data_IF_633298191313
#
_entry.id   IF_633298191313
#
_cell.length_a   1.000
_cell.length_b   1.000
_cell.length_c   1.000
_cell.angle_alpha   90.00
_cell.angle_beta   90.00
_cell.angle_gamma   90.00
#
_symmetry.space_group_name_H-M   'P 1'
#
loop_
_entity.id
_entity.type
_entity.pdbx_description
1 polymer ?
#
# COMPACT_ATOMS: atom_id res chain seq x y z
N UNK A 1 21.73 60.74 -68.38
CA UNK A 1 20.89 60.30 -68.10
C UNK A 1 21.31 59.05 -67.38
N UNK A 2 21.39 58.73 -66.35
CA UNK A 2 21.31 57.50 -65.21
C UNK A 2 19.82 57.59 -64.47
N UNK A 3 19.56 56.71 -64.59
CA UNK A 3 18.10 56.19 -63.78
C UNK A 3 18.27 55.24 -62.68
N UNK A 4 18.21 55.64 -61.50
CA UNK A 4 18.27 54.75 -60.50
C UNK A 4 17.31 53.81 -59.94
N UNK A 5 17.75 52.53 -59.78
CA UNK A 5 16.90 51.76 -59.15
C UNK A 5 16.28 51.52 -57.94
N UNK A 6 14.80 51.69 -57.95
CA UNK A 6 14.61 51.55 -55.83
C UNK A 6 14.44 49.73 -56.15
N UNK A 7 14.95 49.08 -55.05
CA UNK A 7 14.58 47.61 -54.59
C UNK A 7 13.87 47.49 -53.30
N UNK A 8 12.28 47.35 -53.51
CA UNK A 8 11.75 47.11 -52.63
C UNK A 8 11.28 46.18 -52.11
N UNK A 9 11.95 45.75 -50.59
CA UNK A 9 11.76 45.04 -49.37
C UNK A 9 9.95 44.41 -49.23
N UNK A 10 10.14 43.46 -49.63
CA UNK A 10 8.30 42.89 -49.44
C UNK A 10 8.96 42.69 -47.71
N UNK A 11 8.46 42.69 -46.27
CA UNK A 11 8.52 42.19 -45.58
C UNK A 11 6.88 41.32 -45.55
N UNK A 12 6.95 39.97 -45.16
CA UNK A 12 6.14 38.86 -44.72
C UNK A 12 5.36 39.02 -42.88
N UNK A 13 4.61 39.46 -42.62
CA UNK A 13 4.27 39.55 -41.63
C UNK A 13 3.52 38.19 -41.23
N UNK A 14 4.48 37.47 -40.24
CA UNK A 14 4.11 36.14 -39.91
C UNK A 14 2.93 35.98 -39.15
N UNK A 15 1.45 35.93 -38.91
CA UNK A 15 0.43 35.43 -38.43
C UNK A 15 0.76 34.60 -37.15
N UNK A 16 1.45 34.78 -36.10
CA UNK A 16 1.53 33.81 -35.16
C UNK A 16 -0.23 33.56 -34.58
N UNK A 17 -0.86 32.28 -35.42
CA UNK A 17 -2.43 31.80 -34.43
C UNK A 17 -2.16 31.65 -33.32
N UNK A 18 -2.54 31.97 -32.37
CA UNK A 18 -2.63 31.33 -30.88
C UNK A 18 -3.49 30.31 -31.07
N UNK A 19 -3.26 29.19 -30.53
CA UNK A 19 -3.51 27.98 -30.14
C UNK A 19 -4.84 28.25 -28.98
N UNK A 20 -6.04 27.89 -29.63
CA UNK A 20 -7.22 27.73 -28.42
C UNK A 20 -7.24 26.97 -26.78
N UNK A 21 -6.87 27.84 -26.09
CA UNK A 21 -6.80 27.48 -24.72
C UNK A 21 -7.83 26.95 -24.45
N UNK A 22 -7.75 24.91 -24.48
CA UNK A 22 -8.31 24.01 -23.98
C UNK A 22 -9.22 24.98 -22.43
N UNK A 23 -10.14 25.02 -22.09
CA UNK A 23 -11.08 24.67 -21.09
C UNK A 23 -10.81 24.09 -19.61
N UNK A 24 -10.49 24.79 -18.74
CA UNK A 24 -9.63 24.67 -17.39
C UNK A 24 -10.71 23.72 -17.28
N UNK A 25 -11.14 22.25 -16.94
CA UNK A 25 -11.54 21.39 -16.47
C UNK A 25 -11.52 21.53 -14.92
N UNK A 26 -12.75 22.16 -15.15
CA UNK A 26 -13.55 22.75 -13.09
C UNK A 26 -13.72 21.35 -12.30
N UNK A 27 -12.64 20.96 -11.31
CA UNK A 27 -12.64 20.08 -10.55
C UNK A 27 -13.75 19.51 -9.88
N UNK A 28 -14.24 18.96 -10.46
CA UNK A 28 -16.10 18.08 -10.44
C UNK A 28 -15.54 16.92 -9.18
N UNK A 29 -15.02 17.56 -7.65
CA UNK A 29 -15.27 16.87 -6.14
C UNK A 29 -16.58 15.99 -6.60
N UNK A 30 -15.94 14.46 -6.68
CA UNK A 30 -16.91 13.36 -6.27
C UNK A 30 -17.85 14.02 -5.03
N UNK A 31 -19.20 13.94 -4.96
CA UNK A 31 -20.06 13.86 -4.31
C UNK A 31 -19.87 12.75 -3.09
N UNK A 32 -19.02 12.79 -2.35
CA UNK A 32 -18.66 11.76 -1.15
C UNK A 32 -17.65 12.08 -0.45
N UNK A 33 -17.31 11.83 0.66
CA UNK A 33 -16.34 11.95 1.57
C UNK A 33 -15.33 10.39 1.83
N UNK A 34 -15.39 10.09 0.62
CA UNK A 34 -14.30 8.90 0.20
C UNK A 34 -13.22 9.61 0.72
N UNK A 35 -12.58 8.43 2.20
CA UNK A 35 -11.27 8.20 2.45
C UNK A 35 -10.31 8.20 1.15
N UNK A 36 -9.25 8.44 0.81
CA UNK A 36 -7.96 7.98 -0.04
C UNK A 36 -6.95 7.35 0.79
N UNK A 37 -6.31 6.43 0.73
CA UNK A 37 -5.18 5.73 1.41
C UNK A 37 -3.96 6.02 0.46
N UNK A 38 -2.63 6.42 0.74
CA UNK A 38 -1.78 6.16 -0.39
C UNK A 38 -0.12 5.34 0.58
N UNK A 39 -0.30 4.35 -0.06
CA UNK A 39 1.14 3.24 0.42
C UNK A 39 2.55 4.37 0.06
N UNK A 40 2.81 5.25 1.02
CA UNK A 40 4.42 5.35 1.16
C UNK A 40 5.42 4.22 1.07
N UNK A 41 5.35 3.44 0.13
CA UNK A 41 6.34 2.56 0.50
C UNK A 41 7.91 3.10 0.57
N UNK A 42 9.00 2.33 1.36
CA UNK A 42 9.91 2.51 1.58
C UNK A 42 10.60 3.69 1.92
N UNK A 43 9.39 4.68 2.46
CA UNK A 43 9.67 6.34 2.99
C UNK A 43 10.00 6.01 4.32
N UNK A 44 11.52 6.86 4.51
CA UNK A 44 11.61 7.19 6.22
C UNK A 44 10.55 7.84 6.68
N UNK A 45 10.30 8.01 8.18
CA UNK A 45 9.52 8.62 8.96
C UNK A 45 9.58 10.12 9.12
N UNK A 46 10.76 10.59 8.80
CA UNK A 46 10.66 11.80 8.43
C UNK A 46 10.54 12.22 7.17
N UNK A 47 10.71 11.61 6.18
CA UNK A 47 9.79 12.67 4.97
C UNK A 47 8.33 11.42 4.86
N UNK A 48 7.74 10.89 5.72
CA UNK A 48 6.26 11.00 5.64
C UNK A 48 6.00 11.89 6.57
N UNK A 49 6.28 12.46 7.61
CA UNK A 49 6.16 13.48 8.46
C UNK A 49 6.19 14.90 7.89
N UNK A 50 7.27 15.36 7.01
CA UNK A 50 7.12 16.61 5.65
C UNK A 50 6.63 16.29 4.59
N UNK A 51 5.79 15.14 4.49
CA UNK A 51 4.91 15.08 3.10
C UNK A 51 3.76 15.10 3.28
N UNK A 52 3.17 14.74 4.93
CA UNK A 52 2.18 15.08 5.34
C UNK A 52 1.61 16.62 5.38
N UNK A 53 2.59 16.90 6.17
CA UNK A 53 2.62 18.83 6.13
C UNK A 53 2.38 19.44 4.59
N UNK A 54 3.58 18.98 3.18
CA UNK A 54 3.47 19.67 2.49
C UNK A 54 2.50 19.44 1.45
N UNK A 55 1.76 18.19 1.14
CA UNK A 55 1.10 17.60 0.30
C UNK A 55 -0.31 16.97 0.26
N UNK A 56 -0.36 15.53 1.51
CA UNK A 56 -0.85 14.74 1.90
C UNK A 56 -2.20 15.37 2.66
N UNK A 57 -1.53 15.87 3.53
CA UNK A 57 -2.77 16.85 4.71
C UNK A 57 -3.49 17.82 3.73
N UNK A 58 -3.02 18.45 3.01
CA UNK A 58 -3.69 19.69 2.21
C UNK A 58 -4.36 18.66 1.23
N UNK A 59 -4.37 17.39 0.94
CA UNK A 59 -4.87 16.63 -0.23
C UNK A 59 -5.58 15.76 0.26
N UNK A 60 -5.79 15.29 1.27
CA UNK A 60 -6.43 13.89 1.81
C UNK A 60 -6.71 12.68 2.11
N UNK A 61 -5.32 12.32 1.83
CA UNK A 61 -4.86 10.98 2.20
C UNK A 61 -4.04 10.31 3.11
N UNK A 62 -3.73 9.07 3.35
CA UNK A 62 -3.32 8.59 4.30
C UNK A 62 -2.13 7.42 4.36
N UNK A 63 -1.40 6.63 4.78
CA UNK A 63 -0.60 5.45 4.91
C UNK A 63 0.75 5.55 5.43
N UNK A 64 1.77 4.62 6.04
CA UNK A 64 2.62 4.07 6.47
C UNK A 64 2.90 2.57 6.27
N UNK A 65 4.41 2.67 5.90
CA UNK A 65 5.37 1.20 5.76
C UNK A 65 5.56 0.21 7.16
N UNK A 66 5.77 -1.17 7.28
CA UNK A 66 5.84 -1.47 8.26
C UNK A 66 7.01 -1.29 9.17
N UNK A 67 7.05 -1.17 10.25
CA UNK A 67 7.80 0.08 11.91
C UNK A 67 8.52 -1.02 12.35
N UNK A 68 7.89 -2.55 12.49
CA UNK A 68 8.80 -3.37 13.60
C UNK A 68 10.32 -3.42 13.12
N UNK A 69 11.39 -4.01 14.41
CA UNK A 69 11.81 -4.17 13.98
C UNK A 69 12.51 -5.15 13.16
N UNK A 70 12.76 -5.79 12.19
CA UNK A 70 13.10 -6.92 10.90
C UNK A 70 14.35 -7.11 10.49
N UNK A 71 15.03 -8.35 9.55
CA UNK A 71 16.04 -8.81 9.39
C UNK A 71 16.75 -7.37 8.99
N UNK A 72 18.28 -7.26 9.11
CA UNK A 72 18.74 -6.18 8.11
C UNK A 72 19.28 -6.45 6.71
N UNK A 73 18.79 -6.24 5.97
CA UNK A 73 19.14 -6.54 4.14
C UNK A 73 18.75 -4.86 3.12
N UNK A 74 19.73 -4.80 2.82
CA UNK A 74 18.97 -4.12 1.68
C UNK A 74 17.44 -4.52 0.67
N UNK A 75 17.40 -5.69 0.51
CA UNK A 75 15.84 -5.67 -0.52
C UNK A 75 15.07 -5.13 0.09
N UNK A 76 13.57 -5.01 -0.55
CA UNK A 76 12.36 -4.34 -0.44
C UNK A 76 12.16 -5.53 1.13
N UNK A 77 12.08 -6.85 1.02
CA UNK A 77 11.22 -7.72 1.34
C UNK A 77 11.67 -7.78 2.98
N UNK A 78 12.85 -7.55 3.21
CA UNK A 78 13.48 -7.18 4.68
C UNK A 78 13.02 -6.39 5.35
N UNK A 79 11.72 -6.15 5.00
CA UNK A 79 10.83 -5.40 5.97
C UNK A 79 9.57 -6.71 6.60
N UNK A 80 9.69 -7.60 5.80
CA UNK A 80 8.57 -8.25 6.16
C UNK A 80 8.75 -9.23 6.76
N UNK A 81 10.18 -9.44 7.29
CA UNK A 81 10.56 -10.63 7.99
C UNK A 81 11.02 -10.25 9.57
N UNK A 82 10.26 -9.80 10.66
CA UNK A 82 10.08 -9.12 11.99
C UNK A 82 11.13 -9.88 12.90
N UNK A 83 11.78 -9.38 13.33
CA UNK A 83 12.67 -10.18 14.69
C UNK A 83 12.32 -9.56 15.85
N UNK A 84 11.73 -8.40 15.93
CA UNK A 84 11.32 -8.13 17.55
C UNK A 84 9.96 -7.04 17.03
N UNK A 85 9.55 -6.69 18.25
CA UNK A 85 8.10 -5.53 18.11
C UNK A 85 8.98 -4.11 18.41
N UNK A 86 10.33 -3.71 18.54
CA UNK A 86 10.89 -2.82 19.13
C UNK A 86 10.70 -1.96 17.49
N UNK A 87 10.49 -0.44 17.95
CA UNK A 87 9.93 0.78 16.98
C UNK A 87 11.29 0.77 16.21
N UNK A 88 12.35 0.07 15.57
CA UNK A 88 13.34 0.58 15.12
C UNK A 88 13.58 -0.38 13.80
N UNK A 89 13.41 0.87 12.56
CA UNK A 89 13.21 -0.33 11.45
C UNK A 89 14.81 0.54 10.64
N UNK A 90 14.40 0.22 9.31
CA UNK A 90 15.57 0.98 7.89
C UNK A 90 14.97 2.26 7.78
N UNK A 91 13.77 2.62 8.41
CA UNK A 91 12.78 4.19 8.59
C UNK A 91 13.07 5.22 9.61
N UNK A 92 13.85 4.14 10.74
CA UNK A 92 14.08 5.37 11.69
C UNK A 92 13.69 4.80 13.02
N UNK A 93 13.85 5.18 13.68
CA UNK A 93 13.52 4.63 15.29
C UNK A 93 12.15 5.47 15.98
N UNK A 94 12.08 4.52 16.91
CA UNK A 94 10.69 4.93 17.27
C UNK A 94 10.04 6.57 17.54
N UNK A 95 11.02 7.26 17.73
CA UNK A 95 10.89 8.76 18.65
C UNK A 95 10.45 8.92 17.09
N UNK A 96 11.62 9.09 15.89
CA UNK A 96 10.99 9.58 14.36
C UNK A 96 9.92 8.93 13.98
N UNK A 97 8.86 7.84 14.58
CA UNK A 97 8.01 7.37 14.00
C UNK A 97 6.72 8.44 15.07
N UNK A 98 7.19 8.68 16.18
CA UNK A 98 6.01 9.07 17.21
C UNK A 98 6.19 10.17 16.58
N UNK A 99 7.14 11.47 15.80
CA UNK A 99 7.15 12.38 15.26
C UNK A 99 6.86 12.53 14.40
N UNK A 100 6.31 11.40 12.95
CA UNK A 100 5.44 11.39 11.68
C UNK A 100 4.02 10.96 12.45
N UNK A 101 3.60 10.47 13.15
CA UNK A 101 2.42 10.29 13.50
C UNK A 101 1.77 11.24 14.20
N UNK A 102 2.86 12.35 15.17
CA UNK A 102 1.79 13.27 15.30
C UNK A 102 1.98 14.87 14.37
N UNK A 103 2.87 14.60 13.31
CA UNK A 103 3.15 15.56 12.60
C UNK A 103 2.07 14.97 11.54
N UNK A 104 1.72 13.84 10.99
CA UNK A 104 0.59 13.54 9.91
C UNK A 104 -0.74 13.85 10.88
N UNK A 105 -1.07 13.60 12.26
CA UNK A 105 -2.45 13.90 12.63
C UNK A 105 -2.57 15.36 12.83
N UNK A 106 -1.48 16.28 13.05
CA UNK A 106 -1.81 17.64 12.99
C UNK A 106 -1.76 18.13 11.66
N UNK A 107 -1.79 17.68 10.62
CA UNK A 107 -2.37 17.87 9.10
C UNK A 107 -3.38 17.00 8.86
N UNK A 108 -3.67 16.72 9.64
CA UNK A 108 -5.36 15.78 9.47
C UNK A 108 -5.23 14.77 8.79
N UNK A 109 -3.82 13.90 8.79
CA UNK A 109 -3.67 12.57 8.34
C UNK A 109 -3.51 11.86 8.58
N UNK A 110 -4.97 10.28 9.05
CA UNK A 110 -4.18 9.45 9.69
C UNK A 110 -3.42 8.67 9.28
N UNK A 111 -2.60 7.91 10.30
CA UNK A 111 -1.66 7.19 10.08
C UNK A 111 -2.18 5.56 10.07
N UNK A 112 -2.31 4.81 9.26
CA UNK A 112 -2.22 3.20 8.90
C UNK A 112 -0.79 2.62 8.89
N UNK A 113 -0.34 1.36 9.32
CA UNK A 113 0.54 0.67 9.61
C UNK A 113 0.49 -0.58 9.08
N UNK A 114 1.43 -0.89 8.36
CA UNK A 114 1.78 -2.28 7.73
C UNK A 114 1.93 -3.04 8.87
N UNK A 115 1.51 -3.97 9.61
CA UNK A 115 1.12 -5.06 10.96
C UNK A 115 1.58 -6.64 10.18
N UNK A 116 2.73 -7.13 10.65
CA UNK A 116 3.03 -8.76 10.49
C UNK A 116 2.34 -9.30 11.96
N UNK A 117 1.38 -10.45 11.83
CA UNK A 117 1.03 -11.31 12.45
C UNK A 117 1.09 -12.47 12.26
N UNK A 118 1.14 -12.66 11.02
CA UNK A 118 1.30 -14.07 10.56
C UNK A 118 2.68 -14.62 10.80
N UNK A 119 4.03 -14.33 11.16
CA UNK A 119 5.17 -14.68 10.92
C UNK A 119 5.95 -13.93 11.36
N UNK A 120 7.21 -14.63 11.93
CA UNK A 120 8.52 -14.08 12.45
C UNK A 120 10.04 -14.67 10.99
N UNK A 121 10.71 -13.78 11.12
CA UNK A 121 11.94 -14.05 10.06
C UNK A 121 12.38 -15.59 9.68
N UNK A 122 12.33 -15.82 8.30
CA UNK A 122 12.89 -17.01 8.08
C UNK A 122 14.54 -17.89 8.69
N UNK A 123 15.29 -17.36 9.34
CA UNK A 123 16.37 -17.17 9.72
C UNK A 123 17.41 -18.35 9.10
N UNK A 124 18.32 -18.25 8.26
CA UNK A 124 19.35 -18.99 7.93
C UNK A 124 20.06 -19.94 9.08
N UNK A 125 19.83 -19.80 10.42
CA UNK A 125 20.14 -20.26 10.81
C UNK A 125 19.90 -21.60 12.05
N UNK A 126 19.25 -22.55 11.94
CA UNK A 126 18.94 -23.69 12.95
C UNK A 126 18.53 -23.51 14.47
N UNK A 127 19.25 -22.82 15.06
CA UNK A 127 19.45 -22.14 16.63
C UNK A 127 18.36 -20.65 16.83
N UNK A 128 18.04 -20.19 15.33
CA UNK A 128 17.41 -18.67 15.66
C UNK A 128 15.99 -19.06 15.02
N UNK A 129 15.75 -19.51 14.12
CA UNK A 129 14.35 -19.87 13.13
C UNK A 129 13.24 -19.38 14.32
N UNK A 130 13.20 -20.16 15.15
CA UNK A 130 11.97 -19.82 16.19
C UNK A 130 12.13 -19.51 17.12
N UNK A 131 13.21 -19.05 17.53
CA UNK A 131 14.16 -18.43 18.91
C UNK A 131 13.89 -16.89 18.87
N UNK A 132 13.48 -15.80 19.34
CA UNK A 132 13.46 -14.55 19.65
C UNK A 132 13.34 -14.29 20.87
N UNK A 133 14.42 -13.86 21.47
CA UNK A 133 14.62 -13.44 23.07
C UNK A 133 13.85 -12.49 23.40
N UNK A 134 13.21 -12.66 24.60
CA UNK A 134 12.07 -11.98 25.49
C UNK A 134 11.18 -11.80 24.54
N UNK A 135 10.74 -12.50 23.15
CA UNK A 135 9.34 -12.53 22.90
C UNK A 135 9.01 -13.52 22.44
N UNK A 136 9.15 -14.55 21.70
CA UNK A 136 9.03 -16.01 21.23
C UNK A 136 9.91 -17.01 21.56
N UNK A 137 9.95 -18.22 21.65
CA UNK A 137 10.22 -19.80 21.66
C UNK A 137 9.56 -20.58 21.05
N UNK A 138 10.59 -21.75 20.29
CA UNK A 138 9.87 -22.83 19.45
C UNK A 138 8.19 -23.30 20.09
N UNK A 139 7.79 -22.93 20.98
CA UNK A 139 6.27 -23.51 21.13
C UNK A 139 5.51 -22.58 21.07
N UNK A 140 5.71 -21.07 20.52
CA UNK A 140 4.61 -20.03 20.37
C UNK A 140 4.83 -19.87 18.52
N UNK A 141 5.26 -20.98 18.03
CA UNK A 141 5.15 -21.25 16.50
C UNK A 141 4.47 -22.24 16.15
N UNK A 142 3.53 -22.63 15.02
CA UNK A 142 3.19 -24.00 14.24
C UNK A 142 4.60 -24.82 14.00
N UNK A 143 4.09 -25.86 14.09
CA UNK A 143 4.96 -26.93 13.08
C UNK A 143 3.90 -27.88 12.58
N UNK A 144 3.59 -27.51 11.60
CA UNK A 144 2.19 -27.99 10.95
C UNK A 144 2.37 -29.83 10.91
N UNK A 145 3.95 -30.63 10.32
CA UNK A 145 3.76 -31.41 10.24
C UNK A 145 3.41 -32.33 8.89
N UNK A 146 2.78 -31.21 7.80
CA UNK A 146 1.95 -31.66 6.65
C UNK A 146 3.27 -31.78 5.92
N UNK A 147 4.50 -31.26 6.11
CA UNK A 147 5.57 -31.15 4.82
C UNK A 147 7.29 -31.11 5.08
N UNK A 148 7.72 -31.65 4.79
CA UNK A 148 9.25 -31.17 5.18
C UNK A 148 9.55 -29.59 5.47
N UNK A 149 10.52 -29.50 6.64
CA UNK A 149 10.74 -27.88 7.14
C UNK A 149 9.18 -27.03 7.43
N UNK A 150 7.89 -28.20 7.30
CA UNK A 150 6.88 -27.32 7.92
C UNK A 150 6.08 -26.51 6.76
N UNK A 151 7.20 -26.33 5.48
CA UNK A 151 6.83 -25.26 4.55
C UNK A 151 5.33 -25.31 4.16
N UNK A 152 4.34 -24.14 3.41
CA UNK A 152 3.67 -24.79 2.88
C UNK A 152 4.00 -25.27 0.92
N UNK A 153 3.45 -26.36 0.71
CA UNK A 153 3.56 -27.18 -0.42
C UNK A 153 2.25 -26.88 -1.17
N UNK A 154 1.62 -27.21 -0.95
CA UNK A 154 -0.26 -27.82 -1.07
C UNK A 154 -0.92 -26.24 -0.39
N UNK A 155 -1.40 -25.51 -1.67
CA UNK A 155 -2.56 -24.56 -1.29
C UNK A 155 -3.57 -24.76 -1.47
N UNK A 156 -4.08 -25.82 -1.81
CA UNK A 156 -5.51 -26.39 -1.68
C UNK A 156 -5.50 -27.02 -0.37
N UNK A 157 -4.73 -27.29 0.24
CA UNK A 157 -4.92 -27.27 1.92
C UNK A 157 -5.39 -26.46 3.19
N UNK A 158 -6.23 -26.04 3.34
CA UNK A 158 -6.23 -25.05 4.66
C UNK A 158 -5.57 -25.34 5.67
N UNK A 159 -5.48 -26.25 5.84
CA UNK A 159 -4.79 -26.67 6.91
C UNK A 159 -3.27 -25.84 6.93
N UNK A 160 -2.41 -26.53 6.13
CA UNK A 160 -1.69 -26.01 5.37
C UNK A 160 -1.16 -24.71 5.31
N UNK A 161 -2.12 -23.96 4.81
CA UNK A 161 -1.89 -22.32 4.03
C UNK A 161 -2.00 -21.86 5.56
N UNK A 162 -2.23 -22.17 6.44
CA UNK A 162 -3.01 -21.22 7.79
C UNK A 162 -2.19 -21.68 8.98
N UNK A 163 -0.95 -23.17 8.61
CA UNK A 163 -0.46 -23.58 9.92
C UNK A 163 1.07 -23.40 9.61
N UNK A 164 1.27 -24.16 8.23
CA UNK A 164 2.83 -24.18 7.30
C UNK A 164 3.70 -22.75 8.08
N UNK A 165 4.59 -22.99 7.18
CA UNK A 165 5.35 -21.73 6.91
C UNK A 165 5.17 -21.40 5.44
N UNK A 166 4.92 -19.89 5.14
CA UNK A 166 4.90 -19.48 3.92
C UNK A 166 6.38 -19.03 3.27
N UNK A 167 7.44 -19.55 2.68
CA UNK A 167 8.53 -19.14 2.50
C UNK A 167 9.51 -19.64 3.81
N UNK A 168 9.43 -20.28 4.08
CA UNK A 168 10.40 -20.53 5.39
C UNK A 168 10.08 -19.35 5.71
N UNK A 169 8.75 -18.69 6.90
CA UNK A 169 8.85 -17.82 7.79
C UNK A 169 8.31 -18.47 8.72
N UNK A 170 9.17 -18.15 9.73
CA UNK A 170 8.74 -18.69 11.24
C UNK A 170 6.87 -18.38 11.44
N UNK A 171 6.33 -19.66 11.18
CA UNK A 171 4.64 -19.65 11.49
C UNK A 171 4.52 -19.48 12.88
N UNK A 172 3.43 -17.78 13.09
CA UNK A 172 3.47 -18.02 14.60
C UNK A 172 2.12 -18.52 14.93
N UNK A 173 2.10 -19.25 16.46
CA UNK A 173 0.73 -20.06 16.68
C UNK A 173 -0.24 -19.17 17.05
N UNK A 174 -1.07 -18.18 16.41
CA UNK A 174 -2.26 -16.89 16.42
C UNK A 174 -3.10 -17.93 17.25
N UNK A 175 -3.31 -19.30 17.38
CA UNK A 175 -4.81 -20.11 18.39
C UNK A 175 -3.98 -19.95 19.42
N UNK A 176 -2.90 -19.88 19.84
CA UNK A 176 -2.40 -19.36 21.86
C UNK A 176 -2.61 -17.92 21.93
N UNK A 177 -2.96 -18.20 23.42
CA UNK A 177 -3.26 -17.25 24.46
C UNK A 177 -1.71 -16.29 24.69
N UNK A 178 -0.52 -17.14 24.32
CA UNK A 178 0.26 -16.01 24.70
C UNK A 178 0.42 -15.32 23.68
N UNK A 179 0.54 -15.75 22.30
CA UNK A 179 0.88 -15.19 20.51
C UNK A 179 -0.47 -14.19 20.71
N UNK A 180 -1.69 -14.52 21.02
CA UNK A 180 -2.75 -13.31 20.76
C UNK A 180 -2.52 -12.19 21.92
N UNK A 181 -1.72 -12.33 22.72
CA UNK A 181 -1.78 -11.25 23.71
C UNK A 181 -0.91 -10.54 23.64
N UNK A 182 0.85 -11.08 23.09
CA UNK A 182 1.59 -10.17 22.35
C UNK A 182 1.43 -9.43 21.08
N UNK A 183 0.59 -10.04 20.01
CA UNK A 183 0.46 -9.31 19.06
C UNK A 183 -0.64 -7.90 19.97
N UNK A 184 -1.51 -8.64 20.35
CA UNK A 184 -1.97 -7.20 20.85
C UNK A 184 -1.46 -6.28 21.36
N UNK A 185 -0.62 -6.31 22.25
CA UNK A 185 0.00 -5.54 22.97
C UNK A 185 0.97 -5.06 21.93
N UNK A 186 1.72 -5.29 20.90
CA UNK A 186 2.63 -4.52 19.75
C UNK A 186 0.95 -3.60 19.11
N UNK A 187 -0.03 -4.44 19.25
CA UNK A 187 -0.71 -3.02 17.80
C UNK A 187 -1.47 -2.83 19.01
N UNK A 188 -1.51 -2.52 20.23
CA UNK A 188 -2.10 -1.07 21.27
C UNK A 188 -1.04 -0.44 21.76
N UNK A 189 0.62 -1.08 21.57
CA UNK A 189 1.61 0.19 21.45
C UNK A 189 1.35 1.09 20.38
N UNK A 190 1.46 0.61 18.92
CA UNK A 190 1.35 1.50 17.80
C UNK A 190 0.08 2.37 18.23
N UNK A 191 -1.31 1.94 18.64
CA UNK A 191 -2.42 2.55 18.69
C UNK A 191 -2.07 3.70 20.04
N UNK A 192 -1.52 3.28 21.07
CA UNK A 192 -1.34 4.37 21.86
C UNK A 192 -0.15 5.55 21.20
N UNK A 193 0.34 5.62 20.16
CA UNK A 193 1.08 6.50 19.72
C UNK A 193 0.37 7.32 18.66
N UNK A 194 -0.98 6.99 18.46
CA UNK A 194 -1.70 7.89 17.74
C UNK A 194 -2.26 6.91 16.66
N UNK A 195 -1.78 6.16 15.48
CA UNK A 195 -2.05 5.15 14.86
C UNK A 195 -3.50 4.56 14.53
N UNK A 196 -4.06 4.84 13.90
CA UNK A 196 -5.79 4.95 13.02
C UNK A 196 -6.43 3.44 12.45
N UNK A 197 -5.31 2.78 11.92
CA UNK A 197 -5.43 1.98 11.67
C UNK A 197 -4.16 0.85 11.23
N UNK A 198 -4.45 -0.64 10.89
CA UNK A 198 -4.01 -1.52 10.65
C UNK A 198 -3.95 -1.76 9.26
N UNK A 199 -2.77 -2.67 8.31
CA UNK A 199 -3.20 -3.26 7.33
C UNK A 199 -2.74 -4.76 7.85
N UNK A 200 -3.02 -5.59 7.71
CA UNK A 200 -2.70 -6.74 8.21
C UNK A 200 -1.91 -7.86 7.13
N UNK A 201 -0.79 -7.54 7.38
CA UNK A 201 0.00 -8.28 6.03
C UNK A 201 -0.67 -10.26 6.42
N UNK A 202 -0.28 -10.82 4.95
CA UNK A 202 -0.41 -12.24 4.85
C UNK A 202 -1.76 -12.65 5.87
N UNK A 203 -2.67 -12.11 5.66
CA UNK A 203 -4.12 -12.42 6.49
C UNK A 203 -4.92 -13.35 6.20
N UNK A 204 -4.59 -14.21 4.80
CA UNK A 204 -5.03 -15.46 4.40
C UNK A 204 -4.30 -16.59 5.25
N UNK A 205 -3.47 -16.30 5.50
CA UNK A 205 -2.28 -17.08 6.49
C UNK A 205 -2.87 -17.32 8.23
N UNK A 206 -3.73 -16.44 8.13
CA UNK A 206 -4.04 -16.30 9.56
C UNK A 206 -5.64 -16.70 9.82
N UNK A 207 -6.36 -18.17 10.38
CA UNK A 207 -7.43 -18.27 10.80
C UNK A 207 -8.38 -16.63 10.73
N UNK A 208 -9.49 -17.03 10.61
CA UNK A 208 -10.23 -15.60 10.48
C UNK A 208 -10.49 -15.04 11.93
N UNK A 209 -10.91 -16.84 12.80
CA UNK A 209 -11.06 -16.33 14.29
C UNK A 209 -10.37 -15.59 15.33
N UNK A 210 -8.98 -16.35 14.78
CA UNK A 210 -7.80 -16.00 15.55
C UNK A 210 -7.47 -14.32 14.89
N UNK A 211 -7.46 -13.80 13.91
CA UNK A 211 -7.41 -12.24 14.00
C UNK A 211 -8.67 -11.58 14.47
N UNK A 212 -9.75 -12.19 14.64
CA UNK A 212 -11.11 -11.25 15.71
C UNK A 212 -10.65 -11.32 17.12
N UNK A 213 -10.09 -12.50 17.16
CA UNK A 213 -9.47 -12.47 18.58
C UNK A 213 -8.80 -11.60 19.15
N UNK A 214 -7.57 -11.07 18.16
CA UNK A 214 -6.71 -10.58 18.59
C UNK A 214 -7.07 -8.98 18.39
N UNK A 215 -7.46 -8.66 17.75
CA UNK A 215 -8.73 -7.43 17.29
C UNK A 215 -9.48 -7.07 18.50
N UNK A 216 -10.26 -8.24 18.96
CA UNK A 216 -10.91 -8.45 20.53
C UNK A 216 -10.30 -7.84 21.75
N UNK A 217 -8.58 -7.85 21.59
CA UNK A 217 -8.08 -7.02 22.33
C UNK A 217 -7.36 -5.95 22.65
N UNK A 218 -7.65 -5.22 21.36
CA UNK A 218 -7.46 -3.69 21.05
C UNK A 218 -8.14 -2.73 22.02
N UNK A 219 -7.01 -1.84 22.64
CA UNK A 219 -7.65 -0.59 23.24
C UNK A 219 -9.32 0.26 22.56
N UNK A 220 -8.95 0.47 21.72
CA UNK A 220 -9.82 1.12 20.46
C UNK A 220 -9.88 -0.21 19.25
N UNK A 221 -10.80 0.33 18.31
CA UNK A 221 -11.13 0.25 17.11
C UNK A 221 -10.46 0.95 16.29
N UNK A 222 -9.41 0.07 15.20
CA UNK A 222 -8.85 0.73 14.37
C UNK A 222 -9.68 0.58 13.29
N UNK A 223 -8.94 1.27 11.71
CA UNK A 223 -9.45 1.09 10.69
C UNK A 223 -8.47 -0.66 10.15
N UNK A 224 -9.15 -1.69 9.72
CA UNK A 224 -8.66 -2.65 9.12
C UNK A 224 -8.67 -2.58 7.90
N UNK A 225 -7.75 -3.44 7.15
CA UNK A 225 -7.55 -3.80 5.69
C UNK A 225 -6.68 -5.30 5.72
N UNK A 226 -7.03 -5.91 5.08
CA UNK A 226 -6.66 -7.32 5.17
C UNK A 226 -5.95 -7.84 3.90
N UNK A 227 -4.85 -8.43 3.89
CA UNK A 227 -4.11 -9.32 2.40
C UNK A 227 -4.87 -10.38 2.56
N UNK A 228 -5.68 -10.43 1.56
CA UNK A 228 -5.87 -12.02 1.35
C UNK A 228 -6.05 -12.07 -0.20
N UNK A 229 -5.16 -12.90 -0.51
CA UNK A 229 -5.23 -13.12 -2.51
C UNK A 229 -5.77 -13.81 -2.70
N UNK A 230 -7.19 -13.29 -3.57
CA UNK A 230 -7.81 -14.56 -4.24
C UNK A 230 -6.94 -15.46 -5.42
N UNK A 231 -7.45 -16.76 -4.71
CA UNK A 231 -6.97 -18.13 -6.07
C UNK A 231 -8.57 -18.49 -6.12
N UNK A 232 -9.23 -19.10 -7.58
CA UNK A 232 -10.44 -19.69 -7.47
C UNK A 232 -10.17 -21.25 -6.62
N UNK A 233 -9.28 -21.96 -6.99
CA UNK A 233 -9.15 -23.29 -6.68
C UNK A 233 -8.94 -23.72 -4.80
N UNK A 234 -8.39 -22.15 -4.49
CA UNK A 234 -7.73 -22.28 -3.05
C UNK A 234 -9.08 -22.11 -1.58
N UNK A 235 -9.00 -22.77 -0.95
CA UNK A 235 -10.03 -23.06 0.13
C UNK A 235 -10.22 -21.87 0.92
N UNK A 236 -9.05 -20.93 1.23
CA UNK A 236 -9.18 -19.59 1.69
C UNK A 236 -10.02 -18.70 0.88
N UNK A 237 -10.70 -17.88 1.13
CA UNK A 237 -11.57 -17.07 0.20
C UNK A 237 -11.89 -15.53 0.93
N UNK A 238 -11.17 -14.03 0.15
CA UNK A 238 -11.60 -13.02 0.54
C UNK A 238 -12.49 -12.35 1.76
N UNK A 239 -13.54 -13.23 1.19
CA UNK A 239 -15.62 -13.54 1.55
C UNK A 239 -15.27 -13.38 3.71
N UNK A 240 -14.29 -14.53 3.91
CA UNK A 240 -14.07 -14.72 5.15
C UNK A 240 -13.74 -13.81 6.21
N UNK A 241 -13.00 -13.20 5.41
CA UNK A 241 -12.37 -11.75 6.56
C UNK A 241 -13.10 -10.40 6.90
N UNK A 242 -14.27 -9.63 5.94
CA UNK A 242 -15.01 -8.99 5.99
C UNK A 242 -15.49 -9.16 7.20
N UNK A 243 -15.64 -9.93 8.10
CA UNK A 243 -16.09 -9.45 9.76
C UNK A 243 -15.11 -8.77 10.47
N UNK A 244 -13.80 -8.97 10.42
CA UNK A 244 -12.65 -8.04 10.85
C UNK A 244 -12.08 -7.33 10.16
N UNK A 245 -12.93 -6.37 8.76
CA UNK A 245 -12.47 -5.52 8.58
C UNK A 245 -12.44 -5.53 6.66
N UNK A 246 -11.76 -4.31 6.24
CA UNK A 246 -12.01 -4.45 4.62
C UNK A 246 -11.14 -5.46 4.37
N UNK A 247 -11.38 -6.09 2.80
CA UNK A 247 -10.34 -7.09 2.86
C UNK A 247 -9.79 -6.60 1.25
N UNK A 248 -8.61 -6.65 0.90
CA UNK A 248 -7.61 -6.15 -0.30
C UNK A 248 -8.41 -7.10 -1.65
N UNK A 249 -9.37 -6.54 -2.97
CA UNK A 249 -9.44 -7.36 -3.26
C UNK A 249 -8.84 -7.69 -4.85
N UNK A 250 -7.77 -8.16 -4.89
CA UNK A 250 -6.52 -7.93 -5.62
C UNK A 250 -7.54 -8.61 -6.89
N UNK A 251 -8.45 -9.24 -7.34
CA UNK A 251 -9.07 -10.25 -8.57
C UNK A 251 -9.50 -8.07 -9.09
N UNK A 252 -9.95 -6.94 -8.48
CA UNK A 252 -9.72 -5.69 -8.93
C UNK A 252 -8.70 -5.19 -9.49
N UNK A 253 -6.92 -5.66 -8.98
CA UNK A 253 -5.83 -4.95 -9.95
C UNK A 253 -6.04 -5.70 -11.10
N UNK A 254 -5.85 -7.18 -10.94
CA UNK A 254 -5.30 -7.94 -12.46
C UNK A 254 -7.10 -7.96 -13.27
N UNK A 255 -8.21 -7.29 -13.03
CA UNK A 255 -9.30 -7.23 -13.83
C UNK A 255 -9.00 -5.42 -14.62
N UNK A 256 -8.51 -4.49 -14.29
CA UNK A 256 -7.81 -3.52 -14.49
C UNK A 256 -7.15 -2.98 -15.07
N UNK A 257 -5.71 -4.40 -14.67
CA UNK A 257 -4.90 -4.54 -15.95
C UNK A 257 -5.47 -5.43 -17.15
N UNK A 258 -5.65 -5.39 -17.15
CA UNK A 258 -6.19 -6.20 -18.43
C UNK A 258 -7.27 -5.67 -19.23
N UNK A 259 -8.23 -4.85 -18.62
CA UNK A 259 -9.18 -4.04 -19.07
C UNK A 259 -8.51 -2.35 -19.99
N UNK A 260 -7.69 -2.47 -19.38
CA UNK A 260 -6.94 -0.98 -19.73
C UNK A 260 -5.85 -1.22 -20.69
N UNK A 261 -5.09 -2.57 -20.79
CA UNK A 261 -4.30 -3.24 -21.78
C UNK A 261 -4.86 -3.06 -23.00
N UNK A 262 -6.25 -4.04 -22.79
CA UNK A 262 -6.82 -4.49 -24.12
C UNK A 262 -7.80 -3.09 -24.66
N UNK A 263 -7.89 -2.45 -24.10
CA UNK A 263 -9.38 -1.40 -24.76
C UNK A 263 -10.51 -1.86 -24.33
N UNK A 264 -10.43 -2.40 -23.76
CA UNK A 264 -12.65 -3.13 -23.27
C UNK A 264 -12.84 -2.07 -22.18
N UNK A 265 -12.78 -1.20 -22.00
CA UNK A 265 -13.00 0.07 -20.65
C UNK A 265 -14.77 -0.05 -20.35
N UNK A 266 -15.45 -0.53 -21.30
CA UNK A 266 -16.54 -0.74 -21.29
C UNK A 266 -17.70 -1.48 -20.51
N UNK A 267 -16.65 -2.49 -19.96
CA UNK A 267 -16.46 -3.88 -19.49
C UNK A 267 -16.72 -3.97 -17.72
N UNK A 268 -15.92 -2.54 -17.69
CA UNK A 268 -16.39 -2.15 -16.22
C UNK A 268 -17.35 -1.51 -15.61
N UNK A 269 -18.12 -1.18 -16.52
CA UNK A 269 -19.79 -0.40 -16.08
C UNK A 269 -20.65 -1.38 -15.26
N UNK A 270 -20.70 -2.99 -14.99
CA UNK A 270 -20.83 -3.67 -14.38
C UNK A 270 -19.95 -4.39 -13.16
N UNK A 271 -19.02 -3.31 -12.53
CA UNK A 271 -17.87 -4.03 -11.83
C UNK A 271 -18.64 -4.96 -10.07
N UNK A 272 -19.91 -3.75 -9.97
CA UNK A 272 -20.56 -4.43 -9.14
C UNK A 272 -21.05 -5.58 -8.93
N UNK A 273 -21.10 -5.85 -10.33
CA UNK A 273 -22.54 -7.49 -9.99
C UNK A 273 -21.35 -9.14 -10.65
N UNK A 274 -19.50 -8.29 -10.03
CA UNK A 274 -18.54 -9.65 -10.42
C UNK A 274 -18.77 -10.66 -9.70
N UNK A 275 -19.56 -10.75 -8.04
CA UNK A 275 -19.56 -11.68 -7.19
C UNK A 275 -17.96 -11.21 -6.32
N UNK A 276 -17.72 -10.29 -6.78
CA UNK A 276 -16.99 -9.96 -4.91
C UNK A 276 -16.98 -9.83 -4.11
N UNK A 277 -16.08 -9.38 -3.34
CA UNK A 277 -16.80 -9.25 -1.98
C UNK A 277 -16.77 -7.51 -2.20
N UNK A 278 -18.04 -7.29 -1.24
CA UNK A 278 -18.77 -6.07 -1.29
C UNK A 278 -17.95 -4.91 -0.98
N UNK A 279 -18.35 -3.27 -2.33
CA UNK A 279 -17.73 -2.50 -2.34
C UNK A 279 -17.67 -2.21 -0.65
N UNK A 280 -18.32 -2.20 -0.23
CA UNK A 280 -18.20 -1.23 1.58
C UNK A 280 -17.25 -2.30 2.38
N UNK A 281 -16.66 -3.43 1.98
CA UNK A 281 -15.59 -4.13 2.71
C UNK A 281 -14.61 -4.30 1.63
N UNK A 282 -13.91 -3.39 0.64
CA UNK A 282 -13.56 -3.92 -0.55
C UNK A 282 -12.36 -2.78 0.03
N UNK A 283 -11.02 -3.12 0.01
CA UNK A 283 -9.56 -2.43 -0.12
C UNK A 283 -9.34 -2.51 -1.95
N UNK A 284 -9.35 -1.45 -2.17
CA UNK A 284 -9.20 -1.21 -4.17
C UNK A 284 -7.92 -0.77 -4.63
N UNK A 285 -6.57 -1.42 -5.16
CA UNK A 285 -5.82 -0.79 -5.70
C UNK A 285 -5.38 -1.47 -7.12
N UNK A 286 -4.62 -0.55 -7.91
CA UNK A 286 -4.11 -0.30 -9.12
C UNK A 286 -3.04 -1.10 -8.96
N UNK A 287 -2.36 -0.92 -8.03
CA UNK A 287 -0.80 -1.96 -7.72
C UNK A 287 -0.54 -1.50 -6.30
N UNK A 288 -0.40 -2.93 -5.68
CA UNK A 288 0.64 -2.76 -4.57
C UNK A 288 1.95 -2.97 -4.67
N UNK A 289 3.07 -2.63 -3.33
CA UNK A 289 3.90 -2.95 -3.28
C UNK A 289 4.66 -4.22 -4.13
N UNK A 290 3.47 -5.44 -4.03
CA UNK A 290 4.30 -6.82 -4.43
C UNK A 290 3.48 -7.03 -6.01
N UNK A 291 2.81 -6.73 -6.38
CA UNK A 291 2.17 -7.07 -7.67
C UNK A 291 2.82 -5.87 -8.58
N UNK A 292 3.40 -4.74 -8.47
CA UNK A 292 4.07 -3.91 -9.18
C UNK A 292 5.28 -4.03 -9.58
N UNK A 293 5.92 -5.21 -9.09
CA UNK A 293 7.27 -6.44 -9.29
C UNK A 293 6.81 -7.40 -9.83
N UNK A 294 6.03 -8.18 -9.24
CA UNK A 294 5.12 -9.47 -9.76
C UNK A 294 4.88 -9.83 -11.60
N UNK A 295 4.25 -8.70 -11.84
CA UNK A 295 3.52 -8.57 -13.08
C UNK A 295 2.52 -8.48 -13.51
N UNK A 296 1.26 -9.09 -11.71
CA UNK A 296 0.20 -8.87 -12.07
C UNK A 296 -0.59 -7.66 -11.96
N UNK A 297 -0.15 -6.59 -12.52
CA UNK A 297 -1.16 -5.19 -12.16
C UNK A 297 -0.37 -4.40 -13.07
N UNK A 298 -0.68 -3.57 -13.52
CA UNK A 298 -0.13 -2.21 -13.78
C UNK A 298 0.70 -1.56 -12.97
N UNK A 299 1.62 -0.61 -13.38
CA UNK A 299 2.42 0.04 -12.51
C UNK A 299 3.16 1.28 -12.91
N UNK A 300 4.47 2.13 -12.74
CA UNK A 300 4.48 3.35 -13.14
C UNK A 300 5.07 3.23 -14.90
N UNK A 301 5.85 2.12 -14.89
CA UNK A 301 6.23 1.74 -16.09
C UNK A 301 5.46 1.52 -17.55
N UNK A 302 4.03 1.38 -16.70
CA UNK A 302 3.17 1.46 -17.86
C UNK A 302 2.33 2.50 -18.19
N UNK A 303 2.74 3.77 -17.95
CA UNK A 303 2.19 5.32 -18.72
C UNK A 303 1.38 5.37 -18.29
N UNK A 304 0.77 6.45 -19.75
CA UNK A 304 -0.86 6.86 -19.42
C UNK A 304 -1.71 5.94 -19.02
N UNK A 305 -1.79 4.70 -19.42
CA UNK A 305 -2.49 3.64 -18.94
C UNK A 305 -2.84 3.58 -17.38
N UNK A 306 -1.76 3.33 -16.63
CA UNK A 306 -1.72 3.54 -15.43
C UNK A 306 -2.61 4.54 -14.61
N UNK A 307 -1.94 5.77 -15.70
CA UNK A 307 -2.63 7.20 -14.63
C UNK A 307 -4.79 6.84 -14.86
N UNK A 308 -4.45 6.44 -16.32
CA UNK A 308 -6.20 6.31 -16.76
C UNK A 308 -7.04 5.34 -15.86
N UNK A 309 -6.51 4.14 -15.25
CA UNK A 309 -6.81 3.38 -14.06
C UNK A 309 -7.22 4.08 -13.27
N UNK A 310 -6.47 4.59 -12.59
CA UNK A 310 -5.95 5.56 -11.64
C UNK A 310 -7.31 6.69 -11.27
N UNK A 311 -7.50 6.93 -12.63
CA UNK A 311 -8.85 7.81 -12.25
C UNK A 311 -9.68 7.51 -12.44
N UNK A 312 -9.84 6.52 -13.20
CA UNK A 312 -11.35 5.21 -12.63
C UNK A 312 -11.19 5.16 -11.87
N UNK A 313 -10.53 3.77 -10.95
CA UNK A 313 -10.49 3.56 -9.50
C UNK A 313 -10.95 5.34 -8.83
N UNK A 314 -10.18 6.02 -8.50
CA UNK A 314 -10.74 7.28 -8.03
C UNK A 314 -12.22 7.74 -8.08
N UNK A 315 -12.98 7.56 -9.63
CA UNK A 315 -14.17 8.31 -9.59
C UNK A 315 -15.11 7.28 -9.53
N UNK A 316 -14.89 5.90 -10.05
CA UNK A 316 -15.71 4.97 -10.05
C UNK A 316 -16.13 4.08 -8.28
N UNK A 317 -17.55 4.19 -7.90
CA UNK A 317 -18.12 4.22 -6.77
C UNK A 317 -17.84 2.46 -5.99
N UNK A 318 -16.53 1.99 -6.19
CA UNK A 318 -16.09 0.81 -6.15
C UNK A 318 -14.56 1.02 -4.70
N UNK A 319 -15.24 0.17 -3.59
CA UNK A 319 -13.91 0.20 -2.16
C UNK A 319 -14.25 1.69 -2.24
N UNK A 320 -12.32 1.17 -0.82
CA UNK A 320 -11.89 2.11 -0.53
C UNK A 320 -10.64 2.38 -1.46
N UNK A 321 -10.62 2.97 -1.97
CA UNK A 321 -9.26 3.26 -2.78
C UNK A 321 -7.87 3.39 -1.90
N UNK A 322 -6.93 2.85 -2.63
CA UNK A 322 -4.98 2.57 -1.34
C UNK A 322 -4.41 3.36 -3.17
N UNK A 323 -3.72 4.03 -3.31
CA UNK A 323 -2.65 4.68 -3.90
C UNK A 323 -1.51 4.61 -3.44
N UNK A 324 -0.08 3.50 -4.48
CA UNK A 324 0.84 3.42 -4.47
C UNK A 324 1.90 4.46 -4.94
N UNK A 325 2.69 4.82 -3.28
CA UNK A 325 3.74 6.08 -3.92
C UNK A 325 4.96 5.13 -3.90
N UNK A 326 5.60 4.31 -5.01
CA UNK A 326 6.77 3.49 -5.28
C UNK A 326 8.06 4.55 -5.24
N UNK A 327 9.35 3.35 -5.68
CA UNK A 327 10.74 4.19 -6.07
C UNK A 327 11.03 3.31 -7.48
N UNK A 328 12.05 4.04 -8.27
CA UNK A 328 12.55 3.02 -9.56
C UNK A 328 13.08 1.93 -8.90
N UNK A 329 12.98 0.98 -9.38
CA UNK A 329 13.88 -0.66 -9.12
C UNK A 329 13.73 -0.70 -10.80
N UNK A 330 15.03 -1.72 -10.73
CA UNK A 330 15.88 -2.45 -11.79
C UNK A 330 15.09 -4.26 -11.71
N UNK A 331 15.30 -4.36 -10.30
CA UNK A 331 14.73 -5.71 -10.54
C UNK A 331 13.78 -5.79 -9.17
N UNK A 332 13.79 -7.23 -8.93
CA UNK A 332 11.84 -8.04 -8.08
C UNK A 332 12.47 -7.33 -6.88
N UNK A 333 14.07 -7.48 -6.26
CA UNK A 333 14.64 -7.46 -4.96
C UNK A 333 14.83 -6.31 -4.64
N UNK A 334 15.36 -5.44 -5.43
CA UNK A 334 15.77 -3.75 -5.44
C UNK A 334 14.83 -2.81 -4.07
N UNK A 335 15.71 -2.59 -3.23
CA UNK A 335 15.17 -1.78 -1.86
C UNK A 335 15.19 -0.26 -2.09
N UNK A 336 14.59 0.25 -1.31
CA UNK A 336 14.30 1.65 -1.52
C UNK A 336 15.41 2.54 -1.37
N UNK A 337 15.58 3.95 -1.83
CA UNK A 337 16.72 4.72 -1.27
C UNK A 337 16.70 4.50 -0.38
N UNK A 338 18.59 4.33 0.19
CA UNK A 338 18.80 4.57 1.37
C UNK A 338 18.45 5.75 2.21
N UNK A 339 18.64 6.77 2.09
CA UNK A 339 18.73 8.35 2.45
C UNK A 339 17.03 8.28 2.91
N UNK A 340 16.15 7.55 2.77
CA UNK A 340 14.77 7.72 2.70
C UNK A 340 13.88 9.02 2.01
N UNK A 341 14.33 10.14 1.14
CA UNK A 341 13.93 11.19 0.63
C UNK A 341 13.61 10.80 -0.81
N UNK A 342 12.54 11.04 -1.07
CA UNK A 342 12.16 11.39 -2.30
C UNK A 342 12.25 13.25 -2.91
N UNK A 343 12.90 13.12 -3.89
CA UNK A 343 12.87 14.16 -4.69
C UNK A 343 11.79 14.15 -5.80
N UNK A 344 11.03 14.86 -5.61
CA UNK A 344 9.61 15.02 -6.28
C UNK A 344 9.94 16.46 -7.47
N UNK A 345 10.46 16.21 -8.67
CA UNK A 345 11.01 17.00 -9.18
C UNK A 345 10.06 17.56 -10.59
N UNK A 346 9.46 18.98 -10.36
CA UNK A 346 8.53 19.22 -11.40
C UNK A 346 8.96 19.31 -13.10
N UNK A 347 9.94 18.73 -13.44
CA UNK A 347 10.80 18.43 -14.53
C UNK A 347 11.14 17.24 -14.06
N UNK A 348 10.53 16.55 -15.10
CA UNK A 348 11.28 14.95 -14.96
C UNK A 348 12.18 14.52 -14.74
N UNK A 349 12.57 13.76 -13.07
CA UNK A 349 14.47 13.47 -12.50
C UNK A 349 13.56 12.33 -11.53
N UNK A 350 14.27 11.16 -11.70
CA UNK A 350 14.37 10.01 -11.14
C UNK A 350 14.70 10.38 -9.43
N UNK A 351 14.15 9.74 -8.85
CA UNK A 351 14.84 9.39 -7.37
C UNK A 351 13.50 9.04 -6.02
N UNK A 352 12.03 9.11 -6.72
CA UNK A 352 11.29 8.57 -6.10
C UNK A 352 9.77 8.70 -7.08
N UNK A 353 9.09 7.80 -7.36
CA UNK A 353 8.03 7.55 -8.43
C UNK A 353 6.72 7.62 -7.17
N UNK A 354 5.87 8.42 -6.80
CA UNK A 354 4.48 8.75 -6.46
C UNK A 354 4.55 8.73 -7.88
N UNK A 355 2.98 7.21 -8.32
CA UNK A 355 2.81 7.42 -9.61
C UNK A 355 1.76 7.84 -9.54
N UNK A 356 2.42 9.43 -10.24
CA UNK A 356 1.74 10.28 -10.37
C UNK A 356 3.06 11.14 -11.75
N UNK A 357 2.45 11.10 -12.63
CA UNK A 357 2.27 11.63 -14.07
C UNK A 357 1.65 12.69 -14.19
N UNK A 358 0.70 12.67 -12.87
CA UNK A 358 -0.79 13.30 -12.48
C UNK A 358 -0.46 14.31 -11.42
N UNK A 359 1.01 14.72 -11.09
CA UNK A 359 1.10 15.47 -9.99
C UNK A 359 0.97 17.26 -10.92
N UNK A 360 1.25 17.52 -11.98
CA UNK A 360 0.61 18.95 -12.23
C UNK A 360 -0.86 19.01 -12.46
N UNK A 361 -1.70 17.85 -12.14
CA UNK A 361 -3.00 18.07 -12.46
C UNK A 361 -3.81 17.76 -11.55
N UNK A 362 -3.28 16.80 -10.24
CA UNK A 362 -4.14 16.17 -8.85
C UNK A 362 -3.74 17.63 -8.29
N UNK A 363 -2.82 19.05 -8.42
CA UNK A 363 -2.87 19.99 -7.34
C UNK A 363 -4.34 20.57 -6.83
N UNK A 364 -4.89 20.32 -7.97
CA UNK A 364 -6.45 20.83 -8.01
C UNK A 364 -7.60 20.39 -7.63
N UNK A 365 -7.29 19.49 -7.13
CA UNK A 365 -8.24 18.55 -6.57
C UNK A 365 -8.60 18.57 -5.11
N UNK A 366 -9.51 19.27 -4.41
CA UNK A 366 -10.14 18.78 -3.12
C UNK A 366 -10.48 17.54 -2.62
N UNK A 367 -10.07 16.61 -1.96
CA UNK A 367 -10.74 15.72 -1.21
C UNK A 367 -10.94 16.56 0.25
N UNK A 368 -12.43 15.53 0.94
CA UNK A 368 -13.53 15.98 2.07
C UNK A 368 -12.23 15.92 3.31
N UNK A 369 -12.75 17.16 3.91
CA UNK A 369 -11.37 16.98 5.58
C UNK A 369 -12.08 16.24 6.36
N UNK A 370 -11.44 14.91 7.07
CA UNK A 370 -11.58 14.16 7.93
C UNK A 370 -11.66 14.80 9.26
N UNK A 371 -13.10 15.01 9.98
CA UNK A 371 -13.83 15.84 11.11
C UNK A 371 -14.44 14.89 12.15
N UNK A 372 -15.02 13.71 11.63
CA UNK A 372 -16.18 13.29 12.41
C UNK A 372 -15.77 11.50 13.32
N UNK A 373 -14.77 11.64 13.75
CA UNK A 373 -14.60 10.39 14.70
C UNK A 373 -14.40 10.91 15.86
N UNK A 374 -15.35 11.05 16.74
CA UNK A 374 -15.32 11.34 18.02
C UNK A 374 -15.63 9.78 18.78
#
# INVERSE_FOLDING_TARGET
MYLTMLTSLLTAAMIVAAAPVAPAVSPRSPNGSKTVIIQMFQWSWDSIAAECTNFIGPAGYGFVSPPAEHVVGSPWWTDYQPVSYILTSKRGDRTQFENMVTACRNAGVGVIVDTIFNHMSGAESWNAHYNYPGTYQFHNFHHCGLQPGDDIVDFSNRLEVQTCELLNLADLATDTEYVRGRLAAYANDLLSLGVVGLRLDAAKHIPTGDIANILGRLNSKPYITQEVIYVEEEPVKPSEYTNNGEVQEFRYTTTLQNVFQSGEISSLKDLDSRGWIASSDANVFISNHDTERGGSSLNYKSGLIYTLAHIFMLAYPYGTPTVLSSYEFSDYDAGGPLNGTGSCTETGGRRMVMSTSVDSDYRNAKVAKWSNWK
#
